data_IF_354568460092
#
_entry.id   IF_354568460092
#
_cell.length_a   1.000
_cell.length_b   1.000
_cell.length_c   1.000
_cell.angle_alpha   90.00
_cell.angle_beta   90.00
_cell.angle_gamma   90.00
#
_symmetry.space_group_name_H-M   'P 1'
#
loop_
_entity.id
_entity.type
_entity.pdbx_description
1 polymer ?
#
# COMPACT_ATOMS: atom_id res chain seq x y z
N UNK A 1 9.75 -1.14 15.24
CA UNK A 1 8.41 -1.94 15.03
C UNK A 1 8.15 -2.99 13.77
N UNK A 2 7.68 -4.11 14.23
CA UNK A 2 7.60 -5.26 12.75
C UNK A 2 6.60 -4.73 12.44
N UNK A 3 7.01 -5.15 10.92
CA UNK A 3 5.70 -5.65 9.69
C UNK A 3 3.93 -5.89 10.34
N UNK A 4 4.47 -7.27 11.19
CA UNK A 4 3.02 -7.73 11.39
C UNK A 4 2.13 -6.87 12.52
N UNK A 5 2.90 -5.83 13.15
CA UNK A 5 2.03 -4.27 13.82
C UNK A 5 1.09 -4.10 12.79
N UNK A 6 1.27 -4.20 11.41
CA UNK A 6 0.24 -3.31 10.65
C UNK A 6 -0.57 -4.34 9.60
N UNK A 7 -0.51 -5.30 10.35
CA UNK A 7 -1.24 -6.98 9.47
C UNK A 7 -2.98 -7.27 10.28
N UNK A 8 -4.23 -7.54 9.91
CA UNK A 8 -5.12 -7.77 10.26
C UNK A 8 -5.04 -8.89 11.58
N UNK A 9 -5.57 -8.36 12.56
CA UNK A 9 -5.75 -9.76 13.51
C UNK A 9 -5.41 -10.64 13.75
N UNK A 10 -5.59 -11.54 12.75
CA UNK A 10 -6.29 -12.26 12.22
C UNK A 10 -5.10 -13.47 11.25
N UNK A 11 -4.13 -12.42 11.12
CA UNK A 11 -3.03 -12.70 10.22
C UNK A 11 -2.49 -14.10 10.12
N UNK A 12 -2.21 -14.42 11.65
CA UNK A 12 -1.44 -15.94 11.41
C UNK A 12 -2.64 -17.21 10.97
N UNK A 13 -3.90 -16.70 11.05
CA UNK A 13 -5.09 -17.72 10.70
C UNK A 13 -5.66 -17.36 8.96
N UNK A 14 -5.14 -16.16 8.35
CA UNK A 14 -5.36 -15.44 7.31
C UNK A 14 -4.75 -16.09 5.85
N UNK A 15 -4.69 -16.00 4.73
CA UNK A 15 -3.65 -16.15 3.76
C UNK A 15 -4.08 -14.72 2.88
N UNK A 16 -2.60 -13.65 3.27
CA UNK A 16 -1.92 -12.61 2.86
C UNK A 16 -1.36 -12.52 1.62
N UNK A 17 -1.45 -11.59 0.73
CA UNK A 17 -1.02 -11.48 -0.77
C UNK A 17 -0.30 -10.23 -0.20
N UNK A 18 1.34 -10.37 -0.96
CA UNK A 18 2.11 -9.35 -0.58
C UNK A 18 3.04 -9.80 -1.61
N UNK A 19 4.23 -8.26 -1.98
CA UNK A 19 5.36 -8.27 -3.00
C UNK A 19 6.69 -7.88 -1.63
N UNK A 20 7.91 -8.68 -1.63
CA UNK A 20 8.58 -8.32 -0.81
C UNK A 20 10.02 -9.12 -1.52
N UNK A 21 11.07 -7.75 -1.40
CA UNK A 21 12.78 -7.76 -2.40
C UNK A 21 13.15 -8.59 -0.97
N UNK A 22 13.97 -10.12 -1.64
CA UNK A 22 15.00 -10.76 -0.85
C UNK A 22 16.40 -10.24 -1.26
N UNK A 23 16.40 -9.19 -2.18
CA UNK A 23 17.78 -8.97 -2.80
C UNK A 23 17.96 -9.61 -3.98
N UNK A 24 16.68 -10.19 -4.55
CA UNK A 24 16.75 -10.93 -5.91
C UNK A 24 16.12 -10.09 -6.84
N UNK A 25 15.29 -9.00 -6.18
CA UNK A 25 14.06 -8.42 -6.79
C UNK A 25 13.21 -8.62 -6.51
N UNK A 26 11.86 -7.99 -6.99
CA UNK A 26 10.79 -8.18 -6.39
C UNK A 26 9.65 -9.54 -6.90
N UNK A 27 9.55 -9.73 -5.79
CA UNK A 27 9.09 -11.26 -5.49
C UNK A 27 7.28 -11.15 -4.77
N UNK A 28 6.68 -11.78 -5.46
CA UNK A 28 5.31 -12.04 -4.77
C UNK A 28 5.48 -13.20 -4.57
N UNK A 29 4.88 -12.73 -2.58
CA UNK A 29 4.67 -13.73 -1.75
C UNK A 29 3.08 -13.83 -1.27
N UNK A 30 2.76 -15.06 -0.54
CA UNK A 30 1.97 -15.56 0.48
C UNK A 30 2.21 -15.29 1.70
N UNK A 31 1.50 -14.81 3.01
CA UNK A 31 1.88 -14.95 4.06
C UNK A 31 0.85 -16.36 4.80
N UNK A 32 0.95 -17.39 5.13
CA UNK A 32 -0.17 -18.33 5.47
C UNK A 32 0.44 -18.79 6.81
N UNK A 33 -0.23 -18.96 7.47
CA UNK A 33 0.03 -19.35 9.33
C UNK A 33 1.34 -18.97 9.72
N UNK A 34 1.55 -17.51 9.52
CA UNK A 34 2.66 -17.21 10.31
C UNK A 34 3.80 -17.16 9.19
N UNK A 35 3.94 -17.81 8.24
CA UNK A 35 5.07 -18.06 7.58
C UNK A 35 4.73 -17.14 6.03
N UNK A 36 6.24 -16.76 5.70
CA UNK A 36 5.79 -16.30 4.22
C UNK A 36 6.55 -17.01 2.95
N UNK A 37 5.97 -17.42 2.21
CA UNK A 37 6.22 -18.18 0.79
C UNK A 37 6.12 -17.11 -0.11
N UNK A 38 7.15 -17.89 -1.06
CA UNK A 38 7.75 -16.94 -2.23
C UNK A 38 6.74 -17.82 -3.00
N UNK A 39 5.68 -17.68 -4.14
CA UNK A 39 5.12 -18.20 -5.26
C UNK A 39 5.51 -17.71 -6.82
N UNK A 40 7.27 -17.23 -6.60
CA UNK A 40 7.29 -16.72 -7.73
C UNK A 40 7.51 -17.80 -9.07
N UNK A 41 7.74 -19.16 -8.39
CA UNK A 41 7.74 -19.75 -9.55
C UNK A 41 6.76 -20.89 -9.69
N UNK A 42 5.38 -20.17 -9.05
CA UNK A 42 3.69 -20.56 -9.53
C UNK A 42 3.49 -19.50 -10.89
N UNK A 43 3.58 -17.72 -10.43
CA UNK A 43 3.46 -17.09 -11.06
C UNK A 43 4.45 -15.64 -10.85
N UNK A 44 4.85 -15.21 -11.58
CA UNK A 44 6.07 -14.30 -11.62
C UNK A 44 5.78 -13.15 -10.88
N UNK A 45 4.29 -12.57 -11.02
CA UNK A 45 3.80 -11.07 -10.40
C UNK A 45 2.60 -11.38 -9.75
N UNK A 46 2.05 -10.77 -8.97
CA UNK A 46 0.62 -10.87 -8.21
C UNK A 46 -0.03 -11.10 -9.23
N UNK A 47 -0.22 -9.87 -10.24
CA UNK A 47 -0.98 -9.90 -11.59
C UNK A 47 -1.27 -10.93 -11.97
N UNK A 48 -0.20 -11.75 -12.44
CA UNK A 48 -0.17 -12.98 -12.99
C UNK A 48 -0.89 -14.32 -11.48
N UNK A 49 -0.55 -14.04 -10.39
CA UNK A 49 -1.24 -14.83 -9.54
C UNK A 49 -2.91 -14.68 -9.52
N UNK A 50 -3.08 -13.59 -9.47
CA UNK A 50 -4.93 -12.91 -9.13
C UNK A 50 -5.50 -13.55 -10.40
N UNK A 51 -4.75 -13.36 -12.18
CA UNK A 51 -5.19 -14.54 -13.22
C UNK A 51 -5.55 -15.57 -13.71
N UNK A 52 -4.45 -16.04 -12.84
CA UNK A 52 -4.17 -17.66 -12.80
C UNK A 52 -5.53 -18.49 -11.91
N UNK A 53 -5.99 -17.26 -10.39
CA UNK A 53 -6.95 -18.17 -9.36
C UNK A 53 -7.95 -17.94 -9.25
N UNK A 54 -8.99 -18.66 -9.42
CA UNK A 54 -10.62 -17.86 -9.12
C UNK A 54 -10.55 -17.55 -7.43
N UNK A 55 -11.41 -16.56 -7.47
CA UNK A 55 -11.54 -16.36 -5.80
C UNK A 55 -11.66 -17.42 -4.91
N UNK A 56 -11.65 -17.83 -4.34
CA UNK A 56 -11.19 -19.12 -3.23
C UNK A 56 -10.82 -20.04 -3.40
N UNK A 57 -10.30 -20.13 -4.44
CA UNK A 57 -9.18 -21.02 -5.46
C UNK A 57 -7.68 -21.16 -4.33
N UNK A 58 -7.51 -22.95 -3.95
CA UNK A 58 -6.41 -22.96 -2.87
C UNK A 58 -5.08 -22.56 -4.09
N UNK A 59 -3.85 -21.88 -3.42
CA UNK A 59 -2.81 -21.29 -4.23
C UNK A 59 -1.42 -22.31 -3.33
N UNK A 60 -1.43 -23.32 -4.50
CA UNK A 60 -0.01 -24.03 -4.18
C UNK A 60 0.86 -23.53 -3.12
N UNK A 61 1.59 -24.27 -2.09
CA UNK A 61 2.47 -24.06 -1.57
C UNK A 61 3.74 -23.49 -2.64
N UNK A 62 4.13 -21.79 -1.81
CA UNK A 62 5.21 -21.27 -2.56
C UNK A 62 7.05 -21.96 -1.92
N UNK A 63 8.04 -21.79 -1.80
CA UNK A 63 9.13 -21.47 -0.92
C UNK A 63 9.14 -21.14 0.15
N UNK A 64 9.20 -21.89 1.00
CA UNK A 64 8.90 -21.26 2.75
C UNK A 64 10.42 -20.23 2.97
N UNK A 65 10.26 -19.02 3.17
CA UNK A 65 11.18 -18.30 3.47
C UNK A 65 11.13 -17.94 4.82
N UNK A 66 10.59 -18.88 5.94
CA UNK A 66 10.45 -18.66 7.30
C UNK A 66 9.39 -17.86 7.95
N UNK A 67 9.08 -17.78 9.28
CA UNK A 67 8.63 -17.07 10.15
C UNK A 67 8.69 -15.44 9.61
N UNK A 68 7.16 -14.89 9.48
CA UNK A 68 7.34 -13.53 9.09
C UNK A 68 7.93 -12.45 10.07
N UNK A 69 7.67 -12.71 11.30
CA UNK A 69 8.35 -12.14 12.48
C UNK A 69 9.64 -12.14 12.53
N UNK A 70 10.36 -13.62 12.28
CA UNK A 70 12.11 -13.42 11.95
C UNK A 70 13.05 -13.04 11.14
N UNK A 71 11.45 -12.21 10.03
CA UNK A 71 12.59 -11.44 8.98
C UNK A 71 12.22 -10.01 9.19
N UNK A 72 13.74 -9.42 8.75
CA UNK A 72 13.78 -8.08 9.30
C UNK A 72 13.17 -7.52 8.09
N UNK A 73 12.27 -7.24 8.13
CA UNK A 73 11.30 -6.66 6.73
C UNK A 73 11.41 -5.15 7.00
N UNK A 74 11.44 -3.96 5.94
CA UNK A 74 11.40 -2.92 6.05
C UNK A 74 11.15 -2.40 5.05
N UNK A 75 9.90 -1.49 5.13
CA UNK A 75 9.33 -0.79 3.96
C UNK A 75 10.15 0.10 2.88
N UNK A 76 10.06 -0.47 1.69
CA UNK A 76 11.46 0.24 0.61
C UNK A 76 11.21 2.26 0.71
N UNK A 77 10.21 2.47 1.37
CA UNK A 77 9.81 3.90 1.23
C UNK A 77 9.95 4.93 2.80
N UNK A 78 10.91 3.48 3.59
CA UNK A 78 11.75 4.10 5.21
C UNK A 78 13.19 2.86 4.96
N UNK A 79 13.64 2.86 3.70
CA UNK A 79 14.70 2.51 3.80
C UNK A 79 15.40 3.49 2.34
N UNK A 80 15.87 4.87 2.33
CA UNK A 80 16.25 5.27 1.24
C UNK A 80 17.85 5.35 0.99
N UNK A 81 18.63 4.60 1.75
CA UNK A 81 20.19 4.08 1.40
C UNK A 81 19.68 2.23 0.79
N UNK A 82 18.60 2.01 0.91
CA UNK A 82 18.52 0.38 0.17
C UNK A 82 18.98 -0.54 1.15
N UNK A 83 19.72 -0.13 2.38
CA UNK A 83 20.74 -0.93 3.27
C UNK A 83 20.06 -1.98 4.08
N UNK A 84 18.63 -2.16 3.92
CA UNK A 84 17.91 -3.54 4.23
C UNK A 84 17.75 -4.68 3.45
N UNK A 85 18.10 -5.70 4.31
CA UNK A 85 17.79 -7.00 2.91
C UNK A 85 16.86 -7.47 2.57
N UNK A 86 16.18 -7.37 3.76
CA UNK A 86 14.40 -7.90 2.85
C UNK A 86 13.64 -6.16 2.70
N UNK A 87 13.16 -6.35 1.66
CA UNK A 87 12.42 -4.81 1.84
C UNK A 87 10.94 -5.31 1.26
N UNK A 88 10.07 -4.43 2.32
CA UNK A 88 8.36 -4.74 1.83
C UNK A 88 8.12 -3.35 0.56
N UNK A 89 7.88 -4.32 -0.33
CA UNK A 89 7.13 -3.49 -1.85
C UNK A 89 5.37 -3.26 -1.56
N UNK A 90 5.43 -2.06 -2.37
CA UNK A 90 3.94 -2.32 -2.69
C UNK A 90 3.35 -3.53 -3.17
N UNK A 91 2.09 -4.15 -2.75
CA UNK A 91 1.58 -5.32 -2.82
C UNK A 91 0.99 -5.31 -4.18
N UNK A 92 0.82 -4.56 -4.85
CA UNK A 92 0.10 -4.25 -6.35
C UNK A 92 1.25 -3.98 -7.68
N UNK A 93 1.77 -4.37 -8.11
CA UNK A 93 2.33 -4.75 -9.62
C UNK A 93 2.43 -4.19 -10.84
N UNK A 94 1.71 -4.61 -11.74
CA UNK A 94 1.32 -4.47 -13.13
C UNK A 94 -0.64 -3.84 -13.18
N UNK A 95 -1.06 -4.00 -11.83
CA UNK A 95 -2.49 -3.82 -12.08
C UNK A 95 -2.70 -2.40 -11.94
N UNK A 96 -3.63 -2.06 -12.98
CA UNK A 96 -4.22 -0.92 -12.97
C UNK A 96 -4.83 -0.42 -11.92
N UNK A 97 -4.18 0.83 -11.38
CA UNK A 97 -5.03 1.45 -10.15
C UNK A 97 -5.96 2.46 -10.51
N UNK A 98 -7.44 2.13 -10.19
CA UNK A 98 -8.57 3.33 -10.53
C UNK A 98 -8.09 4.45 -9.36
N UNK A 99 -7.65 5.64 -9.51
CA UNK A 99 -7.73 6.74 -8.82
C UNK A 99 -9.71 7.04 -9.14
N UNK A 100 -9.99 6.57 -8.61
CA UNK A 100 -12.17 6.60 -8.66
C UNK A 100 -12.22 7.54 -6.97
N UNK A 101 -11.92 9.00 -7.56
CA UNK A 101 -12.54 10.26 -6.44
C UNK A 101 -11.27 11.16 -5.73
N UNK A 102 -9.80 10.93 -5.61
CA UNK A 102 -9.11 11.55 -5.01
C UNK A 102 -8.83 12.90 -5.58
N UNK A 103 -8.86 13.15 -6.58
CA UNK A 103 -8.84 14.28 -7.26
C UNK A 103 -10.15 14.86 -7.72
N UNK A 104 -11.48 14.80 -7.59
CA UNK A 104 -12.67 15.04 -7.37
C UNK A 104 -12.98 15.91 -6.87
N UNK A 105 -13.17 15.48 -5.38
CA UNK A 105 -13.04 16.10 -3.39
C UNK A 105 -12.24 17.10 -3.52
N UNK A 106 -11.24 16.83 -3.88
CA UNK A 106 -9.91 18.33 -3.85
C UNK A 106 -10.88 19.44 -4.81
N UNK A 107 -10.53 19.13 -6.10
CA UNK A 107 -11.06 20.07 -7.27
C UNK A 107 -12.12 20.90 -7.18
N UNK A 108 -13.23 20.16 -6.08
CA UNK A 108 -14.91 20.66 -6.35
C UNK A 108 -14.66 21.53 -5.15
N UNK A 109 -13.90 21.24 -3.82
CA UNK A 109 -13.62 21.93 -2.77
C UNK A 109 -12.85 22.96 -3.22
N UNK A 110 -11.86 23.14 -3.87
CA UNK A 110 -11.34 24.32 -4.56
C UNK A 110 -12.00 25.55 -5.54
N UNK A 111 -12.71 24.70 -6.41
CA UNK A 111 -13.81 24.88 -7.44
C UNK A 111 -14.99 25.93 -6.18
N UNK A 112 -15.26 25.54 -5.09
CA UNK A 112 -16.85 25.74 -4.50
C UNK A 112 -16.18 27.13 -3.40
N UNK A 113 -14.68 27.19 -3.13
CA UNK A 113 -14.12 28.31 -2.68
C UNK A 113 -13.79 29.47 -3.49
N UNK A 114 -13.51 29.28 -4.80
CA UNK A 114 -13.40 29.88 -5.52
C UNK A 114 -14.68 30.77 -6.02
N UNK A 115 -16.02 29.97 -6.21
CA UNK A 115 -17.54 30.29 -6.53
C UNK A 115 -17.99 31.10 -5.38
N UNK A 116 -17.60 30.73 -4.19
CA UNK A 116 -17.95 31.44 -3.03
C UNK A 116 -17.24 32.86 -3.02
N UNK A 117 -15.99 32.87 -2.91
CA UNK A 117 -15.47 34.34 -2.97
C UNK A 117 -15.48 34.87 -3.95
N UNK A 118 -16.59 34.79 -5.11
CA UNK A 118 -16.68 35.74 -6.26
C UNK A 118 -18.28 36.62 -5.72
N UNK A 119 -18.76 36.09 -4.20
CA UNK A 119 -20.31 36.60 -3.89
C UNK A 119 -20.00 37.33 -2.74
N UNK A 120 -19.13 37.90 -2.35
CA UNK A 120 -18.77 38.70 -0.63
C UNK A 120 -17.33 39.57 -0.66
N UNK A 121 -17.42 40.50 -1.48
CA UNK A 121 -16.23 41.34 -1.67
C UNK A 121 -15.40 41.51 0.59
N UNK A 122 -16.44 41.33 1.33
CA UNK A 122 -15.30 41.22 2.65
C UNK A 122 -14.71 39.91 3.19
N UNK A 123 -15.16 38.85 2.59
CA UNK A 123 -14.47 37.84 3.07
C UNK A 123 -12.62 37.47 3.41
N UNK A 124 -12.03 38.19 3.89
CA UNK A 124 -10.20 38.46 3.78
C UNK A 124 -10.10 37.44 5.14
N UNK A 125 -11.25 37.06 6.33
CA UNK A 125 -11.39 36.14 6.99
C UNK A 125 -11.11 34.58 6.92
N UNK A 126 -11.95 34.04 5.79
CA UNK A 126 -12.42 33.19 5.63
C UNK A 126 -10.65 32.16 4.64
N UNK A 127 -9.84 32.67 4.25
CA UNK A 127 -9.23 32.25 3.17
C UNK A 127 -7.77 31.89 3.96
N UNK A 128 -7.51 32.21 4.95
CA UNK A 128 -6.57 32.14 6.10
C UNK A 128 -6.60 30.77 6.68
N UNK A 129 -7.79 30.67 7.10
CA UNK A 129 -8.54 29.29 7.98
C UNK A 129 -8.19 28.43 7.31
N UNK A 130 -8.56 27.98 5.97
CA UNK A 130 -8.99 26.75 5.17
C UNK A 130 -7.45 26.81 4.73
N UNK A 131 -6.34 28.09 4.48
CA UNK A 131 -4.95 27.51 4.09
C UNK A 131 -4.13 26.67 5.30
N UNK A 132 -4.49 27.14 6.56
CA UNK A 132 -3.53 27.03 7.03
C UNK A 132 -4.23 25.25 7.90
N UNK A 133 -5.35 25.07 7.68
CA UNK A 133 -5.46 23.64 8.11
C UNK A 133 -4.86 22.69 7.12
N UNK A 134 -4.72 23.39 5.72
CA UNK A 134 -4.22 22.44 4.78
C UNK A 134 -3.19 21.90 4.91
N UNK A 135 -2.18 23.02 5.36
CA UNK A 135 -0.48 22.78 5.69
C UNK A 135 -0.35 21.93 6.73
N UNK A 136 -1.57 21.82 8.02
CA UNK A 136 -1.44 20.69 8.69
C UNK A 136 -1.63 19.38 8.30
N UNK A 137 -2.83 19.38 7.32
CA UNK A 137 -3.04 18.02 7.35
C UNK A 137 -2.11 17.69 5.74
N UNK A 138 -0.95 17.94 5.95
CA UNK A 138 -0.04 17.04 4.94
C UNK A 138 0.81 16.03 5.39
N UNK A 139 0.19 14.98 6.45
CA UNK A 139 1.29 14.12 6.42
C UNK A 139 0.97 12.79 5.14
N UNK A 140 1.52 13.20 4.34
CA UNK A 140 1.98 11.94 3.26
C UNK A 140 2.74 12.63 1.99
#
# INVERSE_FOLDING_TARGET
MGVSEFLPEDWKAATLLGRIDFGEGPTPVLVRGGRVEDVSKIAPTVADLMNAFQPGAVIPRGEDKGPLEALDIRPVWEDPDGAAPVKLLAPVDLQCLKAAGVTFAVSTLERVIEERARGDAGADSYTQVASRDLRRKKPW
#
